data_IF_619361481898
#
_entry.id   IF_619361481898
#
_cell.length_a   1.000
_cell.length_b   1.000
_cell.length_c   1.000
_cell.angle_alpha   90.00
_cell.angle_beta   90.00
_cell.angle_gamma   90.00
#
_symmetry.space_group_name_H-M   'P 1'
#
loop_
_entity.id
_entity.type
_entity.pdbx_description
1 polymer ?
#
# COMPACT_ATOMS: atom_id res chain seq x y z
N UNK A 1 -33.13 1.64 7.10
CA UNK A 1 -31.31 1.34 6.78
C UNK A 1 -31.42 0.00 6.66
N UNK A 2 -30.48 -0.61 6.14
CA UNK A 2 -30.01 -1.93 5.74
C UNK A 2 -29.14 -1.96 7.04
N UNK A 3 -28.75 -1.69 8.10
CA UNK A 3 -28.19 -1.48 9.11
C UNK A 3 -26.41 -2.04 8.48
N UNK A 4 -25.97 -1.58 7.40
CA UNK A 4 -24.96 -1.14 6.83
C UNK A 4 -23.76 -0.46 7.19
N UNK A 5 -22.48 -0.96 7.95
CA UNK A 5 -21.81 0.25 8.58
C UNK A 5 -20.69 0.82 7.78
N UNK A 6 -20.40 1.97 7.37
CA UNK A 6 -19.39 2.95 6.80
C UNK A 6 -19.11 3.37 7.24
N UNK A 7 -17.38 3.66 7.06
CA UNK A 7 -16.45 4.27 7.60
C UNK A 7 -15.99 5.40 7.00
N UNK A 8 -15.89 5.98 7.83
CA UNK A 8 -15.81 8.42 7.65
C UNK A 8 -15.07 9.14 8.39
N UNK A 9 -13.94 9.38 7.74
CA UNK A 9 -12.97 10.51 8.32
C UNK A 9 -13.49 12.22 8.57
N UNK A 10 -13.23 12.31 10.20
CA UNK A 10 -13.67 13.62 9.89
C UNK A 10 -12.57 14.59 9.79
N UNK A 11 -13.22 15.37 9.40
CA UNK A 11 -11.99 16.82 8.37
C UNK A 11 -12.35 17.79 8.99
N UNK A 12 -13.71 18.17 9.46
CA UNK A 12 -13.80 19.48 10.46
C UNK A 12 -14.73 19.35 11.78
N UNK A 13 -13.84 19.64 12.92
CA UNK A 13 -15.75 19.78 13.80
C UNK A 13 -15.88 21.18 14.14
N UNK A 14 -17.29 21.81 14.23
CA UNK A 14 -17.29 23.13 13.87
C UNK A 14 -18.90 23.08 14.88
N UNK A 15 -18.48 23.88 16.70
CA UNK A 15 -19.24 23.66 17.45
C UNK A 15 -19.98 22.05 17.56
N UNK A 16 -21.35 22.23 17.04
CA UNK A 16 -22.02 20.70 17.10
C UNK A 16 -21.98 20.18 15.74
N UNK A 17 -21.59 20.57 14.82
CA UNK A 17 -21.87 20.08 13.51
C UNK A 17 -20.06 19.48 12.94
N UNK A 18 -20.08 18.13 12.40
CA UNK A 18 -18.93 17.35 12.19
C UNK A 18 -18.70 17.70 10.56
N UNK A 19 -17.70 18.21 9.66
CA UNK A 19 -17.89 17.52 8.63
C UNK A 19 -17.14 16.11 8.63
N UNK A 20 -17.61 15.38 7.59
CA UNK A 20 -17.05 14.33 7.62
C UNK A 20 -17.13 13.24 6.44
N UNK A 21 -15.86 12.57 5.80
CA UNK A 21 -15.64 12.61 4.33
C UNK A 21 -16.11 10.67 4.24
N UNK A 22 -16.79 9.87 3.98
CA UNK A 22 -16.95 8.60 3.70
C UNK A 22 -15.54 8.17 2.55
N UNK A 23 -15.34 6.90 3.35
CA UNK A 23 -14.45 5.97 2.47
C UNK A 23 -15.20 5.07 1.34
N UNK A 24 -16.38 5.31 1.39
CA UNK A 24 -16.89 4.50 0.54
C UNK A 24 -18.55 5.57 -0.33
N UNK A 25 -19.33 5.30 -1.24
CA UNK A 25 -20.21 5.56 -2.22
C UNK A 25 -21.20 6.49 -0.62
N UNK A 26 -21.81 7.52 -1.01
CA UNK A 26 -22.60 7.91 -0.54
C UNK A 26 -23.64 7.70 -0.32
N UNK A 27 -24.13 6.62 -1.80
CA UNK A 27 -25.74 6.24 -2.32
C UNK A 27 -26.28 5.36 -1.19
N UNK A 28 -27.70 5.85 -1.44
CA UNK A 28 -28.65 4.78 -0.17
C UNK A 28 -28.19 5.18 1.26
N UNK A 29 -27.59 6.26 1.45
CA UNK A 29 -27.49 7.28 2.95
C UNK A 29 -28.96 7.76 3.10
N UNK A 30 -29.69 6.92 3.96
CA UNK A 30 -30.87 7.88 4.84
C UNK A 30 -30.20 8.82 5.90
N UNK A 31 -30.52 10.10 5.38
CA UNK A 31 -30.26 11.51 6.28
C UNK A 31 -31.22 11.01 7.55
N UNK A 32 -31.95 11.18 7.99
CA UNK A 32 -32.91 10.94 8.72
C UNK A 32 -32.51 9.71 9.90
N UNK A 33 -32.25 8.50 8.82
CA UNK A 33 -32.18 7.59 10.23
C UNK A 33 -30.66 7.32 10.21
N UNK A 34 -29.87 7.60 9.64
CA UNK A 34 -27.91 8.04 9.67
C UNK A 34 -27.97 8.08 11.34
N UNK A 35 -26.75 7.22 11.90
CA UNK A 35 -26.18 7.45 13.16
C UNK A 35 -24.67 7.65 13.15
N UNK A 36 -23.74 8.49 13.45
CA UNK A 36 -22.59 8.82 13.48
C UNK A 36 -22.31 8.46 14.57
N UNK A 37 -20.95 7.11 14.60
CA UNK A 37 -20.27 7.13 16.47
C UNK A 37 -18.85 7.53 15.72
N UNK A 38 -18.04 8.27 17.10
CA UNK A 38 -16.84 8.72 16.69
C UNK A 38 -15.88 7.74 17.18
N UNK A 39 -14.92 6.97 16.77
CA UNK A 39 -14.24 6.15 17.57
C UNK A 39 -13.04 6.21 18.13
N UNK A 40 -12.61 7.64 18.44
CA UNK A 40 -11.28 8.58 18.71
C UNK A 40 -9.83 7.75 18.47
N UNK A 41 -9.76 7.28 17.67
CA UNK A 41 -9.06 6.65 16.82
C UNK A 41 -8.88 7.21 15.23
N UNK A 42 -7.29 7.20 15.33
CA UNK A 42 -6.88 6.89 13.39
C UNK A 42 -7.41 5.90 12.73
N UNK A 43 -7.27 6.15 11.00
CA UNK A 43 -7.01 4.60 10.46
C UNK A 43 -6.15 3.90 10.58
N UNK A 44 -6.60 2.49 11.22
CA UNK A 44 -5.33 1.61 11.08
C UNK A 44 -5.40 0.27 10.42
N UNK A 45 -4.41 -0.40 10.49
CA UNK A 45 -4.49 -1.58 9.15
C UNK A 45 -3.51 -2.69 10.52
N UNK A 46 -4.32 -3.83 10.02
CA UNK A 46 -3.97 -5.48 11.11
C UNK A 46 -2.80 -5.77 10.06
N UNK A 47 -1.76 -5.61 11.29
CA UNK A 47 -0.76 -6.72 10.02
C UNK A 47 -0.55 -7.96 11.17
N UNK A 48 0.04 -8.84 10.04
CA UNK A 48 0.45 -10.27 10.91
C UNK A 48 1.54 -10.81 9.57
N UNK A 49 1.91 -12.10 9.59
CA UNK A 49 2.85 -12.32 8.65
C UNK A 49 2.19 -12.71 7.92
N UNK A 50 0.95 -13.35 8.04
CA UNK A 50 -0.25 -13.44 6.94
C UNK A 50 -0.70 -12.58 5.89
N UNK A 51 0.56 -11.91 6.29
CA UNK A 51 -0.04 -10.64 5.14
C UNK A 51 0.93 -11.19 3.80
N UNK A 52 1.62 -11.48 4.06
CA UNK A 52 2.36 -11.78 2.71
C UNK A 52 1.44 -13.18 1.68
N UNK A 53 1.50 -13.07 0.32
CA UNK A 53 1.02 -13.58 -0.37
C UNK A 53 -0.73 -13.11 -0.66
N UNK A 54 -0.93 -11.95 -0.01
CA UNK A 54 -2.17 -11.42 -0.12
C UNK A 54 -2.53 -10.48 -1.12
N UNK A 55 -3.88 -10.32 -1.52
CA UNK A 55 -4.05 -8.81 -2.08
C UNK A 55 -5.09 -7.98 -1.26
N UNK A 56 -5.16 -6.64 -1.11
CA UNK A 56 -6.05 -5.73 -0.20
C UNK A 56 -6.67 -4.83 -1.00
N UNK A 57 -7.28 -4.49 -0.50
CA UNK A 57 -8.32 -3.21 -1.31
C UNK A 57 -7.37 -1.77 -1.01
N UNK A 58 -7.04 -0.75 -1.42
CA UNK A 58 -6.44 0.80 -0.32
C UNK A 58 -6.73 0.49 0.93
N UNK A 59 -8.02 0.32 1.26
CA UNK A 59 -8.49 0.19 2.55
C UNK A 59 -7.89 -0.81 3.82
N UNK A 60 -7.22 -1.48 2.85
CA UNK A 60 -6.80 -2.94 3.60
C UNK A 60 -7.32 -3.99 3.59
N UNK A 61 -8.66 -4.18 3.11
CA UNK A 61 -9.41 -5.20 3.02
C UNK A 61 -8.87 -6.09 2.16
N UNK A 62 -8.95 -7.63 2.41
CA UNK A 62 -8.78 -8.60 1.34
C UNK A 62 -9.64 -8.60 0.43
N UNK A 63 -9.19 -8.70 -0.93
CA UNK A 63 -9.88 -8.95 -1.89
C UNK A 63 -9.68 -9.93 -3.13
N UNK A 64 -8.64 -11.08 -2.62
CA UNK A 64 -8.14 -12.47 -2.76
C UNK A 64 -9.22 -13.20 -3.01
N UNK A 65 -10.22 -13.41 -1.88
CA UNK A 65 -11.37 -14.09 -1.53
C UNK A 65 -11.03 -15.10 -0.53
N UNK A 66 -9.55 -15.25 -0.31
CA UNK A 66 -9.12 -15.47 1.39
C UNK A 66 -9.70 -15.03 2.35
N UNK A 67 -9.64 -15.90 3.38
CA UNK A 67 -10.11 -15.43 4.56
C UNK A 67 -9.30 -14.44 5.23
N UNK A 68 -10.29 -13.79 6.07
CA UNK A 68 -9.90 -12.56 7.29
C UNK A 68 -8.22 -12.79 7.59
N UNK A 69 -7.60 -11.56 7.26
CA UNK A 69 -6.13 -11.65 8.42
C UNK A 69 -6.89 -11.53 9.90
N UNK A 70 -6.24 -12.69 10.86
CA UNK A 70 -6.17 -12.48 12.27
C UNK A 70 -5.22 -11.51 12.64
N UNK A 71 -4.90 -10.27 12.84
CA UNK A 71 -4.23 -9.21 13.11
C UNK A 71 -3.73 -9.91 14.45
N UNK A 72 -1.97 -9.53 14.28
CA UNK A 72 -1.68 -9.81 15.89
C UNK A 72 -1.56 -8.46 16.59
N UNK A 73 -1.26 -7.21 15.54
CA UNK A 73 -1.31 -6.07 15.72
C UNK A 73 -1.76 -5.03 15.05
N UNK A 74 -2.03 -3.86 15.63
CA UNK A 74 -3.15 -3.06 14.95
C UNK A 74 -2.11 -1.58 14.76
N UNK A 75 -1.92 -1.29 13.58
CA UNK A 75 -0.69 -0.17 13.49
C UNK A 75 -1.45 1.10 13.20
N UNK A 76 -1.32 2.40 13.62
CA UNK A 76 -2.18 3.14 12.56
C UNK A 76 -0.71 3.54 11.27
N UNK A 77 -2.00 3.74 10.62
CA UNK A 77 -1.57 4.24 9.03
C UNK A 77 -0.67 5.65 8.63
N UNK A 78 -0.74 6.45 9.85
CA UNK A 78 0.59 7.93 10.05
C UNK A 78 1.73 7.11 10.22
N UNK A 79 2.12 5.70 10.63
CA UNK A 79 3.30 5.91 11.18
C UNK A 79 3.87 6.35 12.97
N UNK A 80 5.30 5.93 12.55
CA UNK A 80 5.78 6.50 13.80
C UNK A 80 6.72 7.22 13.51
N UNK A 81 6.56 8.67 13.72
CA UNK A 81 8.28 9.79 13.27
C UNK A 81 9.30 8.67 13.97
N UNK A 82 10.50 8.46 12.86
CA UNK A 82 11.68 8.06 13.63
C UNK A 82 12.51 9.41 13.29
N UNK A 83 13.28 9.68 14.66
CA UNK A 83 14.71 10.11 14.65
C UNK A 83 15.65 10.57 13.81
N UNK A 84 16.04 11.62 13.01
CA UNK A 84 16.54 11.16 11.66
C UNK A 84 18.32 11.00 12.42
N UNK A 85 18.83 11.16 13.49
CA UNK A 85 19.97 10.83 13.83
C UNK A 85 20.19 9.38 14.27
N UNK A 86 18.87 8.43 14.33
CA UNK A 86 18.90 7.19 14.34
C UNK A 86 18.95 6.64 12.88
N UNK A 87 19.20 7.25 12.22
CA UNK A 87 19.36 6.68 10.62
C UNK A 87 20.64 6.29 10.36
N UNK A 88 20.97 5.17 9.87
CA UNK A 88 21.89 4.73 9.21
C UNK A 88 22.20 5.56 7.70
N UNK A 89 23.56 5.07 7.38
CA UNK A 89 24.01 5.11 5.96
C UNK A 89 23.51 4.21 4.93
N UNK A 90 22.88 4.00 3.88
CA UNK A 90 22.39 2.98 3.24
C UNK A 90 23.84 2.11 2.29
N UNK A 91 23.81 0.87 2.91
CA UNK A 91 24.98 0.37 2.03
C UNK A 91 25.15 -1.01 1.18
N UNK A 92 23.42 -1.43 1.89
CA UNK A 92 23.07 -2.91 0.99
C UNK A 92 23.03 -2.99 -0.28
N UNK A 93 23.22 -3.40 -1.18
CA UNK A 93 22.67 -3.06 -2.70
C UNK A 93 21.32 -3.95 -2.73
N UNK A 94 20.49 -3.52 -3.56
CA UNK A 94 19.30 -4.46 -4.16
C UNK A 94 19.35 -4.38 -5.47
N UNK A 95 19.45 -5.45 -6.29
CA UNK A 95 19.54 -6.13 -7.04
C UNK A 95 17.85 -5.69 -8.15
N UNK A 96 17.46 -5.07 -8.79
CA UNK A 96 16.62 -4.76 -9.06
C UNK A 96 16.04 -5.81 -10.50
N UNK A 97 17.34 -6.37 -10.70
CA UNK A 97 17.17 -6.54 -11.98
C UNK A 97 17.33 -6.03 -13.83
N UNK A 98 17.49 -4.60 -13.63
CA UNK A 98 17.14 -3.74 -14.44
C UNK A 98 18.71 -3.46 -14.83
N UNK A 99 19.64 -3.53 -15.49
CA UNK A 99 20.89 -3.13 -16.20
C UNK A 99 21.06 -1.75 -15.76
N UNK A 100 20.31 -1.03 -16.43
CA UNK A 100 20.79 0.54 -16.32
C UNK A 100 20.15 1.03 -14.83
N UNK A 101 19.37 0.55 -13.77
CA UNK A 101 18.88 0.55 -12.48
C UNK A 101 20.16 0.38 -11.49
N UNK A 102 20.55 -1.09 -12.20
CA UNK A 102 21.55 -1.44 -11.19
C UNK A 102 23.01 -1.10 -11.46
N UNK A 103 22.96 -0.47 -12.50
CA UNK A 103 24.33 -0.05 -12.82
C UNK A 103 24.76 1.92 -12.95
N UNK A 104 23.68 2.39 -13.18
CA UNK A 104 23.94 3.96 -13.38
C UNK A 104 23.06 4.86 -12.07
N UNK A 105 22.00 4.27 -11.68
CA UNK A 105 21.36 4.28 -10.54
C UNK A 105 20.91 3.11 -9.37
N UNK A 106 22.20 3.18 -9.16
CA UNK A 106 21.81 1.84 -8.01
C UNK A 106 21.22 2.44 -6.93
N UNK A 107 20.02 0.88 -6.41
CA UNK A 107 19.12 1.51 -5.52
C UNK A 107 19.85 0.83 -4.10
N UNK A 108 19.76 1.41 -3.21
CA UNK A 108 19.99 0.84 -1.98
C UNK A 108 19.37 0.70 -0.66
N UNK A 109 19.89 -0.41 0.49
CA UNK A 109 18.42 -0.38 1.13
C UNK A 109 18.49 1.14 1.91
N UNK A 110 16.99 1.58 2.13
CA UNK A 110 16.72 2.99 2.33
C UNK A 110 16.65 4.17 1.39
N UNK A 111 16.91 3.80 0.43
CA UNK A 111 17.00 4.65 -0.36
C UNK A 111 15.83 5.12 -1.27
N UNK A 112 15.13 5.94 -1.91
CA UNK A 112 14.21 6.02 -2.70
C UNK A 112 14.36 6.13 -4.35
N UNK A 113 13.94 5.81 -4.89
CA UNK A 113 14.42 5.82 -6.55
C UNK A 113 13.27 6.22 -7.23
N UNK A 114 13.05 7.41 -7.32
CA UNK A 114 11.51 8.20 -8.45
C UNK A 114 11.91 7.63 -9.92
N UNK A 115 11.00 6.89 -10.48
CA UNK A 115 11.05 6.56 -12.08
C UNK A 115 9.86 7.42 -12.79
N UNK A 116 10.53 8.32 -13.69
CA UNK A 116 9.80 9.24 -14.37
C UNK A 116 9.04 8.70 -15.63
N UNK A 117 7.93 8.31 -16.34
CA UNK A 117 7.66 7.97 -17.62
C UNK A 117 6.86 8.97 -18.30
N UNK A 118 6.77 9.22 -19.78
CA UNK A 118 5.59 9.85 -20.12
C UNK A 118 4.49 9.16 -20.13
N UNK A 119 3.69 9.39 -20.63
CA UNK A 119 2.48 8.42 -21.33
C UNK A 119 2.40 7.62 -22.34
N UNK A 120 2.24 6.01 -22.14
CA UNK A 120 2.12 5.27 -23.68
C UNK A 120 3.50 4.93 -22.93
N UNK A 121 4.46 4.95 -22.61
CA UNK A 121 5.52 4.09 -22.05
C UNK A 121 5.34 3.47 -20.74
N UNK A 122 5.90 1.66 -21.19
CA UNK A 122 5.37 0.82 -20.48
C UNK A 122 6.20 0.34 -18.76
N UNK A 123 5.89 1.72 -18.26
CA UNK A 123 6.10 1.82 -16.49
C UNK A 123 6.07 0.97 -16.06
N UNK A 124 4.55 0.24 -15.77
CA UNK A 124 3.58 -0.69 -15.30
C UNK A 124 4.63 -2.40 -15.49
N UNK A 125 5.03 -2.47 -16.66
CA UNK A 125 5.94 -3.89 -16.74
C UNK A 125 7.19 -3.58 -16.29
N UNK A 126 7.70 -2.70 -16.09
CA UNK A 126 9.04 -2.34 -15.39
C UNK A 126 8.68 -2.67 -13.98
N UNK A 127 7.89 -1.41 -13.12
CA UNK A 127 7.63 -1.87 -11.82
C UNK A 127 7.54 -3.05 -11.74
N UNK A 128 6.47 -3.86 -12.36
CA UNK A 128 6.36 -5.60 -12.33
C UNK A 128 7.54 -6.33 -12.23
N UNK A 129 8.63 -5.98 -13.42
CA UNK A 129 9.80 -6.65 -13.71
C UNK A 129 10.65 -6.54 -12.56
N UNK A 130 10.71 -5.19 -11.81
CA UNK A 130 11.63 -5.06 -10.62
C UNK A 130 11.27 -5.70 -9.50
N UNK A 131 9.60 -5.61 -9.02
CA UNK A 131 9.30 -6.80 -7.75
C UNK A 131 9.59 -8.08 -7.92
N UNK A 132 9.03 -8.57 -8.96
CA UNK A 132 9.59 -9.78 -9.60
C UNK A 132 11.18 -10.42 -9.20
N UNK A 133 11.94 -9.70 -9.72
CA UNK A 133 13.24 -9.73 -9.99
C UNK A 133 14.43 -9.58 -8.47
N UNK A 134 13.55 -8.23 -7.83
CA UNK A 134 14.26 -7.60 -6.64
C UNK A 134 14.85 -8.45 -5.58
N UNK A 135 16.39 -8.64 -5.37
CA UNK A 135 17.25 -9.30 -4.13
C UNK A 135 17.75 -8.39 -3.45
N UNK A 136 18.13 -8.84 -2.51
CA UNK A 136 19.59 -8.45 -2.05
C UNK A 136 20.44 -9.16 -2.05
N UNK A 137 21.86 -9.10 -2.54
CA UNK A 137 22.73 -9.82 -2.91
C UNK A 137 23.62 -10.29 -1.11
N UNK A 138 24.35 -11.18 -0.97
CA UNK A 138 25.04 -11.66 -0.08
C UNK A 138 24.35 -11.79 1.69
N UNK A 139 23.06 -12.18 1.73
CA UNK A 139 22.09 -12.29 2.87
C UNK A 139 21.27 -13.32 2.43
N UNK A 140 21.47 -14.22 3.32
CA UNK A 140 20.48 -15.50 3.63
C UNK A 140 18.89 -14.91 4.40
N UNK A 141 18.86 -13.22 4.54
CA UNK A 141 17.72 -12.70 4.83
C UNK A 141 16.34 -12.65 4.05
N UNK A 142 15.08 -12.59 4.99
CA UNK A 142 14.15 -12.84 4.45
C UNK A 142 13.60 -11.85 3.11
N UNK A 143 13.53 -12.04 2.03
CA UNK A 143 12.35 -10.61 0.50
C UNK A 143 11.84 -10.27 0.90
N UNK A 144 10.88 -9.48 0.91
CA UNK A 144 9.43 -9.39 0.56
C UNK A 144 9.35 -7.83 -0.38
N UNK A 145 8.38 -8.05 -1.14
CA UNK A 145 7.82 -6.58 -1.79
C UNK A 145 6.37 -6.62 -1.57
N UNK A 146 6.36 -5.16 -1.34
CA UNK A 146 4.86 -3.94 -1.00
C UNK A 146 4.68 -3.84 -2.14
N UNK A 147 3.68 -4.05 -2.61
CA UNK A 147 3.06 -3.34 -4.07
C UNK A 147 2.06 -2.68 -3.86
N UNK A 148 1.92 -1.29 -4.31
CA UNK A 148 0.69 -0.38 -4.13
C UNK A 148 0.55 0.43 -5.08
N UNK A 149 -0.83 -0.31 -5.71
CA UNK A 149 -1.65 0.38 -7.18
C UNK A 149 -2.67 1.34 -6.62
N UNK A 150 -1.89 2.72 -7.39
CA UNK A 150 -3.24 3.76 -7.13
C UNK A 150 -3.60 4.46 -8.11
N UNK A 151 -4.91 4.49 -7.83
CA UNK A 151 -6.08 4.77 -8.61
C UNK A 151 -5.70 4.29 -10.15
N UNK A 152 -5.20 3.24 -10.84
CA UNK A 152 -5.41 2.24 -11.52
C UNK A 152 -6.63 1.91 -11.95
N UNK A 153 -6.39 1.27 -13.65
CA UNK A 153 -7.54 0.91 -14.16
C UNK A 153 -7.76 -0.46 -13.67
N UNK A 154 -8.76 -0.64 -13.81
CA UNK A 154 -9.18 -2.46 -13.88
C UNK A 154 -7.92 -3.07 -14.32
N UNK A 155 -8.08 -3.00 -15.84
CA UNK A 155 -7.30 -3.91 -16.48
C UNK A 155 -5.51 -4.29 -16.08
N UNK A 156 -5.11 -2.71 -15.52
CA UNK A 156 -3.15 -2.44 -15.03
C UNK A 156 -3.73 -3.50 -13.66
N UNK A 157 -4.42 -3.43 -13.27
CA UNK A 157 -4.76 -4.21 -12.13
C UNK A 157 -4.73 -6.38 -11.82
N UNK A 158 -5.76 -6.26 -12.95
CA UNK A 158 -5.80 -7.60 -13.43
C UNK A 158 -4.59 -8.04 -14.00
N UNK A 159 -3.54 -7.09 -14.69
CA UNK A 159 -2.81 -7.43 -15.03
C UNK A 159 -0.89 -7.99 -14.08
N UNK A 160 -0.85 -7.00 -12.92
CA UNK A 160 0.12 -6.93 -12.13
C UNK A 160 -0.68 -7.68 -10.85
N UNK A 161 -1.72 -8.32 -10.71
CA UNK A 161 -2.14 -9.62 -10.12
C UNK A 161 -2.08 -11.44 -10.53
N UNK A 162 -2.64 -11.10 -11.82
CA UNK A 162 -2.02 -11.96 -12.87
C UNK A 162 -0.29 -12.49 -12.82
N UNK A 163 0.09 -11.56 -13.46
CA UNK A 163 2.11 -11.63 -13.79
C UNK A 163 2.07 -11.96 -12.26
N UNK A 164 1.97 -11.22 -11.21
CA UNK A 164 2.54 -12.29 -10.01
C UNK A 164 2.30 -13.31 -9.68
N UNK A 165 1.14 -13.64 -9.34
CA UNK A 165 0.68 -15.42 -9.27
C UNK A 165 1.18 -16.22 -10.62
N UNK A 166 1.37 -16.14 -11.81
CA UNK A 166 1.84 -16.77 -12.86
C UNK A 166 3.07 -16.98 -12.56
N UNK A 167 4.20 -15.96 -11.81
CA UNK A 167 5.09 -16.26 -11.75
C UNK A 167 6.16 -16.79 -10.16
N UNK A 168 5.23 -16.61 -9.35
CA UNK A 168 4.98 -17.29 -7.89
C UNK A 168 5.53 -15.54 -6.87
N UNK A 169 5.38 -14.74 -7.30
CA UNK A 169 5.90 -13.35 -7.15
C UNK A 169 5.19 -13.19 -6.28
N UNK A 170 4.15 -13.66 -5.97
CA UNK A 170 3.16 -13.41 -5.13
C UNK A 170 3.01 -13.81 -3.42
N UNK A 171 4.01 -15.10 -3.40
CA UNK A 171 3.88 -15.70 -1.93
C UNK A 171 4.70 -14.63 -1.36
N UNK A 172 5.71 -13.82 -1.96
CA UNK A 172 6.58 -12.89 -1.17
C UNK A 172 6.29 -11.53 -1.50
N UNK A 173 5.05 -11.18 -1.77
CA UNK A 173 4.69 -9.68 -1.84
C UNK A 173 3.20 -9.68 -0.86
N UNK A 174 2.93 -8.70 -0.70
CA UNK A 174 1.64 -7.82 -0.39
C UNK A 174 1.18 -6.71 -1.50
N UNK A 175 0.12 -7.05 -1.91
CA UNK A 175 -0.47 -6.05 -3.05
C UNK A 175 -1.58 -5.14 -2.29
N UNK A 176 -1.48 -4.15 -2.34
CA UNK A 176 -2.77 -2.99 -2.50
C UNK A 176 -2.68 -2.44 -3.77
N UNK A 177 -4.44 -2.93 -3.64
CA UNK A 177 -5.12 -2.09 -4.89
C UNK A 177 -5.90 -1.17 -4.60
N UNK A 178 -6.25 0.12 -4.97
CA UNK A 178 -7.07 1.23 -5.06
C UNK A 178 -7.21 1.57 -6.77
N UNK A 179 -9.03 1.21 -7.39
CA UNK A 179 -8.92 1.22 -8.48
C UNK A 179 -9.41 3.00 -8.92
N UNK A 180 -9.28 3.45 -10.50
CA UNK A 180 -9.32 4.45 -10.49
C UNK A 180 -10.87 5.44 -10.00
N UNK A 181 -11.90 4.05 -10.17
CA UNK A 181 -13.43 4.31 -9.74
C UNK A 181 -13.34 4.74 -8.22
N UNK A 182 -12.86 4.40 -7.54
CA UNK A 182 -13.33 4.29 -6.24
C UNK A 182 -12.44 5.31 -5.47
N UNK A 183 -13.09 5.80 -4.29
CA UNK A 183 -13.37 7.11 -3.50
C UNK A 183 -11.84 7.79 -3.51
N UNK A 184 -11.32 9.03 -3.58
CA UNK A 184 -10.25 9.97 -3.44
C UNK A 184 -9.56 9.47 -2.11
N UNK A 185 -10.51 9.46 -1.30
CA UNK A 185 -9.98 9.52 0.14
C UNK A 185 -9.30 7.83 0.37
N UNK A 186 -9.48 6.99 -0.44
CA UNK A 186 -9.19 5.51 -0.43
C UNK A 186 -7.47 5.44 -1.16
N UNK A 187 -7.67 6.38 -2.00
CA UNK A 187 -6.49 6.91 -3.10
C UNK A 187 -5.58 7.27 -1.96
N UNK A 188 -5.77 8.63 -1.69
CA UNK A 188 -4.66 9.14 -0.57
C UNK A 188 -3.79 7.87 0.45
N UNK A 189 -5.32 7.02 1.47
CA UNK A 189 -5.02 6.02 2.35
C UNK A 189 -3.86 4.94 2.00
N UNK A 190 -4.09 4.75 0.32
CA UNK A 190 -3.12 3.09 0.00
C UNK A 190 -1.81 3.27 0.26
N UNK A 191 -1.37 4.23 -0.28
CA UNK A 191 0.37 4.52 -0.12
C UNK A 191 0.87 4.22 1.34
N UNK A 192 -0.02 4.76 2.38
CA UNK A 192 -0.02 4.64 3.92
C UNK A 192 0.07 3.23 4.61
N UNK A 193 -1.25 2.71 4.13
CA UNK A 193 -1.42 1.15 4.01
C UNK A 193 -0.53 0.36 4.08
N UNK A 194 -0.12 0.39 2.85
CA UNK A 194 1.16 -0.13 2.13
C UNK A 194 2.92 0.10 2.85
N UNK A 195 2.66 1.60 2.97
CA UNK A 195 4.20 1.61 4.31
C UNK A 195 3.61 1.05 5.37
N UNK A 196 2.53 1.28 6.06
CA UNK A 196 2.62 -0.14 7.14
C UNK A 196 2.34 -1.13 7.66
N UNK A 197 2.38 -1.91 6.65
CA UNK A 197 2.70 -3.20 6.18
C UNK A 197 3.97 -3.89 6.24
N UNK A 198 5.00 -2.10 5.21
CA UNK A 198 6.20 -2.72 4.55
C UNK A 198 6.77 -2.47 6.04
N UNK A 199 6.60 -1.18 7.01
CA UNK A 199 7.47 -1.08 8.10
C UNK A 199 7.38 -2.45 9.28
N UNK A 200 5.92 -2.85 9.38
CA UNK A 200 5.98 -4.18 10.13
C UNK A 200 6.98 -5.38 9.80
N UNK A 201 6.82 -6.01 8.09
CA UNK A 201 7.48 -7.02 7.88
C UNK A 201 9.19 -6.51 7.84
N UNK A 202 9.35 -5.11 7.80
CA UNK A 202 10.81 -4.86 7.98
C UNK A 202 11.44 -4.61 9.39
N UNK A 203 10.50 -3.80 10.62
CA UNK A 203 10.89 -4.24 11.76
C UNK A 203 11.13 -4.52 12.89
N UNK A 204 10.03 -5.21 12.34
CA UNK A 204 8.96 -6.70 13.74
C UNK A 204 9.20 -8.01 12.76
N UNK A 205 9.53 -7.93 12.13
CA UNK A 205 9.54 -9.50 11.24
C UNK A 205 11.23 -9.51 10.66
N UNK A 206 11.51 -8.48 10.26
CA UNK A 206 13.31 -8.37 10.50
C UNK A 206 13.79 -8.64 8.96
N UNK A 207 12.30 -8.29 7.89
CA UNK A 207 12.65 -8.86 6.42
C UNK A 207 13.65 -7.50 5.84
N UNK A 208 13.99 -7.77 4.56
CA UNK A 208 14.50 -6.93 3.90
C UNK A 208 13.16 -6.59 2.84
N UNK A 209 12.62 -4.99 2.80
CA UNK A 209 11.33 -4.54 1.98
C UNK A 209 11.38 -3.79 1.06
N UNK A 210 11.31 -4.32 -0.29
CA UNK A 210 11.15 -3.16 -1.36
C UNK A 210 9.74 -2.43 -1.09
N UNK A 211 9.25 -1.54 -1.43
CA UNK A 211 8.06 -1.00 -1.45
C UNK A 211 8.08 -0.49 -2.87
N UNK A 212 7.17 -0.92 -4.12
CA UNK A 212 7.23 -0.56 -5.00
C UNK A 212 5.36 0.24 -5.61
N UNK A 213 5.27 1.81 -5.49
CA UNK A 213 4.14 2.44 -5.56
C UNK A 213 3.79 2.81 -6.75
N UNK A 214 3.11 2.80 -7.52
CA UNK A 214 2.47 3.03 -8.71
C UNK A 214 1.19 3.85 -8.84
N UNK A 215 0.33 4.25 -9.03
CA UNK A 215 0.75 5.58 -10.33
C UNK A 215 0.91 7.22 -9.11
N UNK A 216 1.89 7.52 -8.61
CA UNK A 216 2.13 8.91 -7.38
C UNK A 216 1.59 9.70 -8.07
N UNK A 217 1.49 10.04 -9.92
CA UNK A 217 0.56 11.05 -10.20
C UNK A 217 -0.65 10.87 -9.95
N UNK A 218 -1.74 9.79 -9.57
CA UNK A 218 -2.80 9.57 -9.17
C UNK A 218 -3.20 9.82 -7.57
N UNK A 219 -2.24 9.78 -7.20
CA UNK A 219 -1.91 10.14 -5.37
C UNK A 219 -1.47 11.42 -5.42
N UNK A 220 -0.96 12.35 -5.75
CA UNK A 220 -0.98 13.52 -6.07
C UNK A 220 -2.05 14.57 -6.75
N UNK A 221 -3.03 14.07 -7.32
CA UNK A 221 -4.20 14.38 -7.84
C UNK A 221 -4.98 14.02 -6.98
N UNK A 222 -5.11 13.02 -5.85
CA UNK A 222 -6.30 12.86 -5.17
C UNK A 222 -6.57 13.83 -3.88
#
# INVERSE_FOLDING_TARGET
>A
SNGEIRRCKVLEVNGDNALVQLFESATGINLAESKVRFLGKSLDFGVSPDILGRVFSGMGKPIDDGPEIIPEKRLDINGAPINPAAREYPAEFIQTGVSAIDGLNTLVRGQKLPIFSASGLPHANLAVQIARQAKVRGTDSKFAVVFAAVGITFEDAEFFISDFKATGAIDRSVVFVNLANDPAVERISTPRMALTAAEYLAFEQGMHVLVIITDITNYAEA
#
